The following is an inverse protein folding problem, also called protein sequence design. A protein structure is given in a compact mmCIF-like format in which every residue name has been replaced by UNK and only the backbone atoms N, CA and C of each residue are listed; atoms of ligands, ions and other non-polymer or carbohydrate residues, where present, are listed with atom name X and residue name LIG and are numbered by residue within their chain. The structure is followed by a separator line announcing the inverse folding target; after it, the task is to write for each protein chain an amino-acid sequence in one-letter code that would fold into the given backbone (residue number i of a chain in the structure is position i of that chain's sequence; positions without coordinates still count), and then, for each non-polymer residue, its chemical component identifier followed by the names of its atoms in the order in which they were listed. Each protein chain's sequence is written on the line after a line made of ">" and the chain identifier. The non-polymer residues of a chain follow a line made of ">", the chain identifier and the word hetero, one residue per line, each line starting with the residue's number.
data_IF_117470499860
#
_entry.id   IF_117470499860
#
_cell.length_a   1.000
_cell.length_b   1.000
_cell.length_c   1.000
_cell.angle_alpha   90.00
_cell.angle_beta   90.00
_cell.angle_gamma   90.00
#
_symmetry.space_group_name_H-M   'P 1'
#
loop_
_entity.id
_entity.type
_entity.pdbx_description
1 polymer ?
#
# COMPACT_ATOMS: atom_id res chain seq x y z
N UNK A 1 10.62 -21.53 5.84
CA UNK A 1 12.28 -22.42 5.35
C UNK A 1 12.84 -21.52 5.84
N UNK A 2 14.08 -22.21 6.78
CA UNK A 2 15.24 -21.42 7.61
C UNK A 2 16.04 -20.46 6.62
N UNK A 3 16.28 -19.35 6.97
CA UNK A 3 17.28 -18.20 6.59
C UNK A 3 18.45 -18.80 5.79
N UNK A 4 19.13 -20.32 6.50
CA UNK A 4 20.35 -20.62 6.12
C UNK A 4 19.71 -22.00 5.11
N UNK A 5 18.75 -22.31 4.55
CA UNK A 5 18.29 -23.15 3.17
C UNK A 5 18.09 -22.34 2.44
N UNK A 6 17.58 -20.86 2.45
CA UNK A 6 17.34 -20.16 1.74
C UNK A 6 18.81 -19.92 1.38
N UNK A 7 19.80 -19.12 1.98
CA UNK A 7 20.85 -19.02 1.56
C UNK A 7 21.97 -19.78 0.82
N UNK A 8 21.63 -21.80 1.25
CA UNK A 8 22.00 -22.38 0.54
C UNK A 8 21.31 -22.50 -0.82
N UNK A 9 20.72 -22.63 -1.49
CA UNK A 9 19.89 -22.49 -2.76
C UNK A 9 20.48 -21.35 -3.47
N UNK A 10 21.18 -20.41 -3.21
CA UNK A 10 21.66 -19.18 -4.09
C UNK A 10 23.35 -19.76 -4.24
N UNK A 11 23.84 -20.47 -3.73
CA UNK A 11 25.26 -21.58 -3.78
C UNK A 11 25.57 -21.16 -5.81
N UNK A 12 27.12 -20.60 -5.92
CA UNK A 12 26.95 -20.57 -7.07
C UNK A 12 26.54 -19.48 -8.04
N UNK A 13 25.69 -18.56 -7.07
CA UNK A 13 25.48 -17.36 -7.84
C UNK A 13 26.56 -16.04 -8.33
N UNK A 14 26.85 -15.79 -9.59
CA UNK A 14 28.23 -14.55 -9.74
C UNK A 14 27.62 -13.69 -9.71
N UNK A 15 28.13 -12.43 -9.59
CA UNK A 15 28.16 -11.11 -10.54
C UNK A 15 28.19 -11.50 -12.06
N UNK A 16 27.34 -10.92 -12.20
CA UNK A 16 26.98 -10.58 -14.05
C UNK A 16 28.75 -10.46 -14.72
N UNK A 17 28.84 -11.01 -15.94
CA UNK A 17 29.90 -10.74 -16.98
C UNK A 17 30.17 -9.24 -17.42
N UNK A 18 30.73 -8.81 -17.03
CA UNK A 18 31.37 -7.24 -17.56
C UNK A 18 30.40 -6.56 -16.91
N UNK A 19 29.94 -5.26 -18.01
CA UNK A 19 28.86 -4.65 -17.93
C UNK A 19 27.47 -4.81 -17.42
N UNK A 20 27.57 -6.10 -17.19
CA UNK A 20 25.94 -6.67 -16.94
C UNK A 20 25.84 -6.94 -16.10
N UNK A 21 24.66 -6.63 -15.16
CA UNK A 21 24.47 -6.97 -13.91
C UNK A 21 23.55 -8.34 -13.88
N UNK A 22 23.94 -9.41 -12.38
CA UNK A 22 23.20 -10.40 -12.37
C UNK A 22 21.97 -10.09 -11.65
N UNK A 23 20.43 -10.04 -12.64
CA UNK A 23 19.34 -9.68 -12.00
C UNK A 23 18.82 -10.04 -10.47
N UNK A 24 19.52 -11.55 -10.17
CA UNK A 24 19.41 -11.84 -8.77
C UNK A 24 19.99 -11.60 -7.65
N UNK A 25 21.00 -10.72 -7.93
CA UNK A 25 21.80 -9.53 -7.03
C UNK A 25 20.93 -9.07 -6.59
N UNK A 26 20.93 -8.11 -7.90
CA UNK A 26 19.71 -7.26 -8.03
C UNK A 26 18.32 -7.51 -7.51
N UNK A 27 17.93 -8.14 -7.40
CA UNK A 27 16.86 -8.64 -6.31
C UNK A 27 17.20 -8.80 -4.97
N UNK A 28 18.40 -9.10 -4.91
CA UNK A 28 18.82 -8.86 -3.31
C UNK A 28 18.80 -7.76 -2.86
N UNK A 29 19.60 -6.86 -3.28
CA UNK A 29 19.28 -5.20 -3.03
C UNK A 29 17.89 -5.00 -2.67
N UNK A 30 17.06 -4.82 -3.89
CA UNK A 30 15.93 -4.34 -3.76
C UNK A 30 14.94 -5.17 -2.86
N UNK A 31 15.43 -5.82 -2.26
CA UNK A 31 14.74 -6.97 -1.31
C UNK A 31 14.57 -6.38 0.24
N UNK A 32 15.99 -6.20 0.25
CA UNK A 32 16.33 -5.37 1.62
C UNK A 32 16.08 -3.31 1.56
N UNK A 33 15.84 -3.00 0.72
CA UNK A 33 15.54 -1.62 0.50
C UNK A 33 15.62 -0.67 -0.21
N UNK A 34 16.83 -1.03 -1.24
CA UNK A 34 18.24 -0.67 -2.10
C UNK A 34 18.05 -1.08 -3.59
N UNK A 35 16.63 -0.75 -3.71
CA UNK A 35 16.37 -0.77 -5.21
C UNK A 35 17.24 0.27 -6.31
N UNK A 36 17.69 1.37 -5.84
CA UNK A 36 18.37 2.06 -6.50
C UNK A 36 20.10 2.01 -6.65
N UNK A 37 20.12 0.97 -6.25
CA UNK A 37 21.65 0.22 -6.04
C UNK A 37 21.48 -0.08 -7.99
N UNK A 38 22.43 0.58 -8.83
CA UNK A 38 22.44 0.50 -10.14
C UNK A 38 23.50 -0.78 -10.99
N UNK A 39 24.73 -1.07 -9.62
CA UNK A 39 25.61 -2.11 -9.93
C UNK A 39 25.50 -3.32 -9.42
N UNK A 40 25.57 -4.71 -9.42
CA UNK A 40 25.90 -5.68 -8.71
C UNK A 40 27.61 -5.72 -7.96
N UNK A 41 28.16 -4.83 -8.35
CA UNK A 41 29.75 -5.28 -8.43
C UNK A 41 30.06 -3.76 -6.77
N UNK A 42 29.13 -3.55 -6.09
CA UNK A 42 29.34 -2.90 -5.06
C UNK A 42 28.94 -3.88 -4.13
N UNK A 43 29.44 -3.84 -3.04
CA UNK A 43 29.31 -4.82 -1.57
C UNK A 43 28.23 -5.44 -1.09
N UNK A 44 27.93 -6.51 -1.56
CA UNK A 44 26.31 -7.10 -1.58
C UNK A 44 26.23 -8.24 -0.60
N UNK A 45 27.28 -8.39 0.14
CA UNK A 45 27.80 -9.84 1.40
C UNK A 45 25.91 -9.07 2.52
N UNK A 46 26.37 -8.05 2.82
CA UNK A 46 25.10 -7.82 3.81
C UNK A 46 23.24 -7.92 3.00
N UNK A 47 23.28 -7.61 1.95
CA UNK A 47 22.18 -7.87 0.98
C UNK A 47 21.63 -8.64 0.71
N UNK A 48 23.01 -9.84 0.71
CA UNK A 48 22.49 -11.31 0.28
C UNK A 48 22.15 -11.91 2.42
N UNK A 49 22.56 -11.64 2.86
CA UNK A 49 22.28 -11.91 3.88
C UNK A 49 20.78 -11.47 4.25
N UNK A 50 20.42 -10.28 4.10
CA UNK A 50 19.15 -9.65 4.52
C UNK A 50 18.35 -9.99 3.77
N UNK A 51 18.28 -10.44 2.13
CA UNK A 51 17.77 -11.05 1.57
C UNK A 51 17.16 -12.46 1.99
N UNK A 52 17.88 -13.25 2.49
CA UNK A 52 17.56 -14.59 2.82
C UNK A 52 16.72 -14.51 4.44
N UNK A 53 17.23 -13.44 5.22
CA UNK A 53 16.03 -13.38 6.44
C UNK A 53 14.52 -12.64 6.06
N UNK A 54 14.35 -11.90 4.96
CA UNK A 54 13.33 -11.17 4.93
C UNK A 54 12.68 -12.08 4.01
N UNK A 55 13.33 -13.24 3.07
CA UNK A 55 12.33 -14.10 2.70
C UNK A 55 12.06 -15.67 3.53
N UNK A 56 12.61 -15.72 4.38
CA UNK A 56 12.54 -16.10 5.47
C UNK A 56 11.39 -15.65 6.71
N UNK A 57 10.78 -14.36 6.28
CA UNK A 57 10.09 -13.83 7.14
C UNK A 57 10.43 -12.94 8.51
N UNK A 58 12.20 -12.80 8.36
CA UNK A 58 12.69 -12.08 9.81
C UNK A 58 12.85 -11.04 9.07
N UNK A 59 12.96 -10.26 10.03
CA UNK A 59 13.42 -8.51 9.72
C UNK A 59 14.81 -8.26 9.75
N UNK A 60 15.36 -8.37 8.83
CA UNK A 60 17.27 -8.33 8.80
C UNK A 60 16.94 -6.76 9.15
N UNK A 61 18.80 -6.40 9.02
CA UNK A 61 18.93 -4.98 9.42
C UNK A 61 18.87 -3.63 8.45
N UNK A 62 18.30 -4.39 7.09
CA UNK A 62 18.06 -3.39 6.03
C UNK A 62 19.16 -2.21 5.75
N UNK A 63 20.55 -2.91 6.01
CA UNK A 63 21.36 -2.38 5.63
C UNK A 63 22.57 -2.74 4.81
N UNK A 64 23.43 -2.06 3.84
CA UNK A 64 24.27 -2.95 3.37
C UNK A 64 25.53 -2.75 3.90
N UNK A 65 25.71 -2.56 5.26
CA UNK A 65 26.95 -2.80 6.02
C UNK A 65 26.96 -3.98 6.90
N UNK A 66 28.21 -4.45 6.51
CA UNK A 66 27.74 -5.78 7.08
C UNK A 66 28.05 -6.21 8.46
N UNK A 67 29.02 -5.02 9.16
CA UNK A 67 29.09 -4.69 10.28
C UNK A 67 27.86 -3.97 11.31
N UNK A 68 26.39 -3.87 10.93
CA UNK A 68 24.68 -3.11 11.02
C UNK A 68 24.54 -4.54 12.02
N UNK A 69 25.18 -6.11 11.39
CA UNK A 69 24.84 -6.86 12.32
C UNK A 69 25.31 -7.29 13.44
N UNK A 70 26.02 -5.97 13.76
CA UNK A 70 26.38 -6.82 15.40
C UNK A 70 25.64 -6.32 16.44
N UNK A 71 24.58 -5.43 16.30
CA UNK A 71 23.83 -4.97 17.33
C UNK A 71 22.17 -5.72 16.46
N UNK A 72 22.41 -6.20 15.86
CA UNK A 72 20.94 -7.75 14.87
C UNK A 72 20.81 -8.74 15.99
N UNK A 73 19.61 -9.10 16.28
CA UNK A 73 19.43 -10.75 17.23
C UNK A 73 19.87 -10.62 18.63
N UNK A 74 20.42 -11.44 18.69
CA UNK A 74 20.78 -12.00 20.33
C UNK A 74 22.14 -11.85 20.45
N UNK A 75 23.30 -11.67 20.88
CA UNK A 75 24.34 -11.93 20.74
C UNK A 75 24.90 -13.58 21.36
N UNK A 76 25.68 -14.40 20.63
CA UNK A 76 26.22 -15.59 20.79
C UNK A 76 27.51 -15.82 21.36
N UNK A 77 27.72 -16.26 22.39
CA UNK A 77 29.46 -16.75 22.57
C UNK A 77 29.91 -17.80 21.06
N UNK A 78 31.10 -17.62 21.12
CA UNK A 78 31.75 -18.21 19.72
C UNK A 78 31.50 -20.10 20.30
N UNK A 79 31.47 -20.39 21.37
CA UNK A 79 31.46 -21.87 21.64
C UNK A 79 29.83 -21.85 21.58
N UNK A 80 28.76 -21.47 21.49
CA UNK A 80 27.61 -21.80 21.70
C UNK A 80 27.09 -21.61 20.39
N UNK A 81 27.93 -21.05 19.05
CA UNK A 81 27.26 -20.71 17.79
C UNK A 81 26.78 -22.17 16.89
N UNK A 82 25.96 -21.75 16.08
CA UNK A 82 24.96 -22.95 15.40
C UNK A 82 24.84 -22.42 13.92
N UNK A 83 24.83 -23.43 13.24
CA UNK A 83 24.79 -23.58 11.56
C UNK A 83 23.28 -22.52 11.65
N UNK A 84 23.19 -21.54 10.75
CA UNK A 84 22.78 -20.39 10.63
C UNK A 84 22.87 -19.17 11.24
N UNK A 85 23.53 -19.08 12.67
CA UNK A 85 24.10 -18.35 13.31
C UNK A 85 24.67 -17.05 12.00
N UNK A 86 24.77 -15.91 12.13
CA UNK A 86 25.76 -14.59 11.54
C UNK A 86 26.94 -14.65 12.34
N UNK A 87 27.75 -14.76 11.53
CA UNK A 87 29.47 -14.42 11.57
C UNK A 87 29.38 -12.65 11.37
N UNK A 88 30.31 -12.02 11.57
CA UNK A 88 31.05 -10.95 11.17
C UNK A 88 32.40 -10.77 11.40
N UNK A 89 33.35 -10.59 10.58
CA UNK A 89 34.37 -10.14 10.49
C UNK A 89 34.95 -9.01 10.22
N UNK A 90 35.97 -8.51 10.27
CA UNK A 90 36.96 -7.12 9.39
C UNK A 90 36.82 -7.44 7.92
N UNK A 91 36.72 -6.53 7.41
CA UNK A 91 37.16 -6.43 5.66
C UNK A 91 38.38 -4.89 5.32
N UNK A 92 38.73 -4.91 4.97
CA UNK A 92 39.41 -3.27 4.71
C UNK A 92 40.39 -3.09 5.72
N UNK A 93 40.53 -1.58 5.77
CA UNK A 93 41.41 -1.03 7.08
C UNK A 93 41.03 0.49 7.53
N UNK A 94 39.43 0.19 7.08
CA UNK A 94 38.47 0.88 8.23
C UNK A 94 37.62 0.18 9.56
N UNK A 95 37.55 0.91 10.49
CA UNK A 95 36.58 0.54 11.35
C UNK A 95 34.91 0.52 11.11
N UNK A 96 34.35 0.68 9.98
CA UNK A 96 32.81 0.42 9.46
C UNK A 96 33.36 -0.63 8.49
N UNK A 97 34.44 -0.78 7.86
CA UNK A 97 34.16 -1.83 6.60
C UNK A 97 34.00 -3.31 7.14
N UNK A 98 33.70 -4.21 6.97
CA UNK A 98 33.27 -5.61 7.04
C UNK A 98 32.68 -6.56 6.45
N UNK A 99 32.97 -7.80 6.69
CA UNK A 99 31.81 -8.97 5.78
C UNK A 99 30.99 -9.61 6.62
N UNK A 100 30.04 -10.23 6.29
CA UNK A 100 28.87 -11.33 7.35
C UNK A 100 28.68 -11.82 6.59
N UNK A 101 28.42 -13.00 6.90
CA UNK A 101 28.33 -15.01 6.74
C UNK A 101 27.32 -15.29 7.13
N UNK A 102 26.61 -16.42 6.72
CA UNK A 102 26.19 -17.16 7.67
C UNK A 102 27.27 -18.54 8.37
N UNK A 103 27.22 -18.61 9.47
CA UNK A 103 28.11 -19.89 10.07
C UNK A 103 27.18 -21.17 9.60
N UNK A 104 28.14 -21.88 8.37
CA UNK A 104 27.65 -23.09 8.23
C UNK A 104 28.24 -24.07 9.33
N UNK A 105 29.55 -24.01 10.11
CA UNK A 105 30.10 -24.28 10.95
C UNK A 105 31.27 -23.84 11.49
N UNK A 106 32.22 -24.54 12.56
CA UNK A 106 32.90 -24.61 13.25
C UNK A 106 33.94 -25.23 13.93
N UNK A 107 35.47 -25.52 13.21
CA UNK A 107 35.98 -26.47 13.84
C UNK A 107 37.47 -26.10 14.32
N UNK A 108 37.44 -26.54 15.20
CA UNK A 108 39.07 -25.86 16.45
C UNK A 108 39.53 -23.91 15.85
N UNK A 109 40.33 -24.00 14.96
CA UNK A 109 40.63 -22.41 14.78
C UNK A 109 39.76 -21.60 13.92
N UNK A 110 38.73 -22.47 12.98
CA UNK A 110 38.36 -21.81 11.80
C UNK A 110 37.02 -22.53 11.71
N UNK A 111 36.01 -21.16 10.93
CA UNK A 111 34.60 -20.90 11.24
C UNK A 111 34.42 -20.98 9.24
N UNK A 112 33.77 -22.02 8.94
CA UNK A 112 33.30 -21.81 7.85
C UNK A 112 32.01 -21.13 7.82
N UNK A 113 31.93 -20.27 6.37
CA UNK A 113 31.15 -19.43 6.15
C UNK A 113 30.15 -18.63 5.28
N UNK A 114 28.82 -19.30 4.99
CA UNK A 114 28.36 -19.52 3.47
C UNK A 114 28.12 -17.98 3.62
N UNK A 115 28.23 -16.92 2.70
CA UNK A 115 27.84 -15.76 2.31
C UNK A 115 28.18 -15.17 0.86
N UNK A 116 27.45 -14.06 0.24
CA UNK A 116 27.37 -13.13 -0.81
C UNK A 116 29.23 -12.51 -1.19
N UNK A 117 29.01 -11.95 -2.01
CA UNK A 117 30.38 -11.29 -2.52
C UNK A 117 32.00 -11.76 -1.79
N UNK A 118 31.85 -13.29 -2.06
CA UNK A 118 32.60 -13.66 -2.12
C UNK A 118 33.10 -14.43 -2.91
N UNK A 119 34.48 -13.82 -3.28
CA UNK A 119 35.52 -13.33 -4.86
C UNK A 119 33.97 -13.41 -5.67
N UNK A 120 33.56 -12.66 -5.78
CA UNK A 120 32.32 -12.19 -6.13
C UNK A 120 31.14 -13.12 -6.99
N UNK A 121 30.76 -13.83 -5.77
CA UNK A 121 29.71 -15.01 -6.03
C UNK A 121 29.37 -15.78 -4.29
N UNK A 122 28.07 -16.39 -4.24
CA UNK A 122 27.59 -17.19 -3.39
C UNK A 122 28.32 -18.29 -2.96
N UNK A 123 29.19 -18.42 -2.04
CA UNK A 123 29.91 -19.22 -1.14
C UNK A 123 30.56 -19.76 -0.13
N UNK A 124 30.76 -20.95 0.17
CA UNK A 124 31.43 -21.11 1.42
C UNK A 124 32.72 -21.26 1.44
N UNK A 125 33.12 -20.02 2.20
CA UNK A 125 34.94 -19.97 2.49
C UNK A 125 35.05 -20.40 3.97
N UNK A 126 36.55 -20.49 4.63
CA UNK A 126 36.77 -20.82 5.68
C UNK A 126 37.49 -19.04 6.34
N UNK A 127 37.43 -19.02 7.78
CA UNK A 127 37.75 -18.01 8.09
C UNK A 127 38.45 -18.08 9.57
N UNK A 128 39.37 -17.64 9.96
CA UNK A 128 39.37 -17.79 11.06
C UNK A 128 38.66 -17.44 12.27
N UNK A 129 38.75 -18.16 13.56
CA UNK A 129 37.78 -17.68 13.83
C UNK A 129 37.99 -16.42 15.10
N UNK A 130 39.18 -16.21 15.39
CA UNK A 130 40.11 -14.91 15.53
C UNK A 130 39.74 -13.42 14.81
N UNK A 131 39.28 -13.81 13.94
CA UNK A 131 38.19 -12.86 13.22
C UNK A 131 37.07 -12.53 13.32
N UNK A 132 36.27 -13.02 14.23
CA UNK A 132 34.97 -13.02 14.78
C UNK A 132 34.88 -11.77 15.59
N UNK A 133 34.17 -10.81 15.18
CA UNK A 133 33.91 -9.46 15.78
C UNK A 133 32.66 -9.52 16.35
N UNK A 134 32.01 -10.54 15.98
CA UNK A 134 30.69 -11.15 16.84
C UNK A 134 29.98 -12.44 16.38
N UNK A 135 29.28 -12.92 16.82
CA UNK A 135 28.04 -14.27 16.28
C UNK A 135 26.74 -13.56 16.69
N UNK A 136 25.99 -13.75 16.01
CA UNK A 136 24.54 -13.42 16.16
C UNK A 136 23.28 -14.19 15.75
N UNK A 137 22.31 -14.49 16.59
CA UNK A 137 21.33 -15.37 16.26
C UNK A 137 20.00 -14.58 16.25
N UNK A 138 18.91 -15.30 14.91
CA UNK A 138 17.75 -14.56 14.62
C UNK A 138 17.41 -15.28 16.29
N UNK A 139 16.88 -13.86 16.84
CA UNK A 139 15.89 -14.09 18.01
C UNK A 139 15.77 -13.24 18.80
N UNK A 140 14.45 -13.02 19.20
CA UNK A 140 13.59 -11.66 19.43
C UNK A 140 13.97 -10.75 18.33
N UNK A 141 14.14 -10.87 17.22
CA UNK A 141 13.99 -10.23 15.50
C UNK A 141 12.38 -9.88 15.86
N UNK A 142 11.95 -9.04 15.78
CA UNK A 142 10.70 -8.82 15.14
C UNK A 142 10.40 -9.46 13.87
N UNK A 143 8.81 -10.46 13.94
CA UNK A 143 8.66 -10.47 12.81
C UNK A 143 8.92 -9.81 11.27
N UNK A 144 9.63 -9.61 10.17
CA UNK A 144 9.30 -9.28 9.26
C UNK A 144 7.49 -8.98 9.20
N UNK A 145 7.24 -7.79 9.53
CA UNK A 145 5.95 -7.47 9.36
C UNK A 145 5.66 -7.15 7.72
N UNK A 146 5.69 -7.90 7.02
CA UNK A 146 5.32 -8.27 5.57
C UNK A 146 3.79 -7.85 5.55
N UNK A 147 3.35 -6.29 5.32
CA UNK A 147 2.14 -6.18 5.37
C UNK A 147 1.59 -6.70 4.59
N UNK A 148 0.37 -7.51 5.26
CA UNK A 148 -0.37 -8.36 4.43
C UNK A 148 -1.42 -8.00 2.75
N UNK A 149 -1.42 -8.93 2.00
CA UNK A 149 -1.94 -8.24 1.06
C UNK A 149 -3.18 -7.04 1.28
N UNK A 150 -3.98 -7.45 2.00
CA UNK A 150 -5.22 -6.75 2.48
C UNK A 150 -4.74 -5.87 3.39
N UNK A 151 -3.82 -5.70 3.68
CA UNK A 151 -2.98 -4.51 4.75
C UNK A 151 -2.19 -3.31 3.83
N UNK A 152 -1.72 -4.20 2.99
CA UNK A 152 -1.55 -3.21 1.61
C UNK A 152 -2.87 -2.57 1.15
N UNK A 153 -3.45 -3.54 0.54
CA UNK A 153 -4.66 -3.17 -0.27
C UNK A 153 -5.72 -1.81 0.89
N UNK A 154 -5.83 -1.83 1.68
CA UNK A 154 -6.36 -1.01 3.07
C UNK A 154 -5.39 0.29 2.56
N UNK A 155 -4.30 -0.01 2.88
CA UNK A 155 -3.73 1.37 3.09
C UNK A 155 -3.14 2.31 1.74
N UNK A 156 -3.12 1.42 0.69
CA UNK A 156 -3.42 2.17 -0.77
C UNK A 156 -4.93 2.96 -0.91
N UNK A 157 -5.51 2.60 -0.43
CA UNK A 157 -7.19 3.00 -0.78
C UNK A 157 -6.98 4.36 0.19
N UNK A 158 -6.66 4.53 1.58
CA UNK A 158 -6.79 4.94 2.50
C UNK A 158 -5.47 6.04 2.09
N UNK A 159 -4.24 6.26 1.05
CA UNK A 159 -3.37 7.31 0.90
C UNK A 159 -4.38 7.32 -1.28
N UNK A 160 -5.01 7.11 -1.59
CA UNK A 160 -5.70 7.91 -2.37
C UNK A 160 -5.75 6.75 -3.76
N UNK A 161 -5.52 5.94 -3.85
CA UNK A 161 -5.38 4.83 -4.85
C UNK A 161 -6.36 3.95 -5.39
N UNK A 162 -7.26 4.63 -5.31
CA UNK A 162 -8.45 3.63 -5.74
C UNK A 162 -8.64 2.81 -6.86
N UNK A 163 -7.42 2.82 -7.59
CA UNK A 163 -7.28 1.97 -8.46
C UNK A 163 -6.98 0.59 -7.75
N UNK A 164 -6.69 0.21 -6.73
CA UNK A 164 -6.27 -0.85 -6.01
C UNK A 164 -7.77 -1.77 -5.94
N UNK A 165 -8.98 -1.31 -5.75
CA UNK A 165 -10.39 -2.18 -5.99
C UNK A 165 -10.82 -2.51 -4.22
N UNK A 166 -10.92 -3.65 -4.51
CA UNK A 166 -11.80 -4.06 -3.51
C UNK A 166 -10.64 -4.51 -2.79
N UNK A 167 -10.80 -5.04 -1.33
CA UNK A 167 -9.68 -5.42 -0.02
C UNK A 167 -10.23 -7.17 -0.29
N UNK A 168 -9.62 -7.82 -1.14
CA UNK A 168 -9.87 -9.22 -0.96
C UNK A 168 -8.39 -10.16 -0.86
N UNK A 169 -7.75 -9.41 -0.09
CA UNK A 169 -6.72 -9.68 0.31
C UNK A 169 -5.91 -10.95 -1.14
N UNK A 170 -5.89 -9.81 -2.38
CA UNK A 170 -5.40 -10.67 -3.34
C UNK A 170 -4.34 -10.57 -4.22
N UNK A 171 -3.44 -10.77 -4.76
CA UNK A 171 -2.64 -9.43 -5.76
C UNK A 171 -2.59 -10.17 -7.36
N UNK A 172 -3.72 -9.42 -7.54
CA UNK A 172 -4.70 -9.23 -8.84
C UNK A 172 -4.35 -8.19 -9.64
N UNK A 173 -3.85 -8.17 -10.77
CA UNK A 173 -4.19 -6.97 -11.82
C UNK A 173 -4.42 -5.26 -10.89
N UNK A 174 -5.40 -5.11 -10.18
CA UNK A 174 -6.06 -4.03 -9.58
C UNK A 174 -4.77 -3.67 -8.64
N UNK A 175 -4.61 -4.56 -7.77
CA UNK A 175 -3.58 -4.37 -6.64
C UNK A 175 -2.31 -4.09 -7.33
N UNK A 176 -1.64 -4.90 -7.95
CA UNK A 176 -0.05 -4.38 -8.35
C UNK A 176 -0.07 -3.25 -9.47
N UNK A 177 -1.00 -2.73 -10.05
CA UNK A 177 -1.00 -1.42 -10.90
C UNK A 177 -1.07 -0.56 -9.42
N UNK A 178 -2.09 -0.33 -8.38
CA UNK A 178 -1.90 0.11 -7.59
C UNK A 178 -0.70 0.32 -7.07
N UNK A 179 -0.02 -1.13 -6.62
CA UNK A 179 1.61 -0.62 -5.48
C UNK A 179 2.55 -0.05 -6.81
N UNK A 180 2.30 -0.33 -8.63
CA UNK A 180 3.09 -0.03 -9.50
C UNK A 180 2.79 1.79 -9.71
N UNK A 181 2.04 1.85 -8.91
CA UNK A 181 1.38 3.97 -8.89
C UNK A 181 1.63 4.27 -8.22
N UNK A 182 1.51 3.86 -7.20
CA UNK A 182 2.39 4.47 -5.54
C UNK A 182 3.65 3.91 -5.08
N UNK A 183 4.26 2.94 -5.79
CA UNK A 183 5.98 3.14 -5.94
C UNK A 183 6.54 4.26 -6.31
N UNK A 184 6.00 4.50 -8.31
CA UNK A 184 6.14 5.68 -8.84
C UNK A 184 5.92 6.96 -8.22
N UNK A 185 4.98 7.06 -7.68
CA UNK A 185 4.43 8.49 -6.75
C UNK A 185 5.36 9.02 -5.65
N UNK A 186 6.41 7.81 -5.49
CA UNK A 186 6.84 7.73 -4.18
C UNK A 186 9.04 7.34 -4.49
N UNK A 187 9.21 7.63 -5.70
CA UNK A 187 10.27 7.26 -6.50
C UNK A 187 10.92 6.23 -5.78
N UNK A 188 9.96 4.91 -5.87
CA UNK A 188 10.64 3.71 -5.94
C UNK A 188 10.66 2.65 -7.08
N UNK A 189 11.42 1.97 -7.25
CA UNK A 189 11.34 1.26 -8.17
C UNK A 189 10.02 0.41 -8.75
N UNK A 190 10.12 0.23 -9.72
CA UNK A 190 8.59 -0.27 -10.44
C UNK A 190 8.43 -1.85 -10.47
N UNK A 191 8.20 -2.13 -9.52
CA UNK A 191 7.49 -3.59 -9.21
C UNK A 191 6.77 -4.12 -8.62
N UNK A 192 6.16 -4.89 -8.94
CA UNK A 192 4.58 -5.04 -8.53
C UNK A 192 4.29 -6.28 -6.99
N UNK A 193 5.83 -5.97 -6.25
CA UNK A 193 5.76 -7.28 -5.09
C UNK A 193 5.90 -6.13 -4.20
N UNK A 194 5.24 -6.84 -2.58
CA UNK A 194 5.13 -6.37 -1.58
C UNK A 194 6.71 -6.88 -0.93
N UNK A 195 7.37 -5.62 -0.80
CA UNK A 195 9.04 -5.79 -0.09
C UNK A 195 8.71 -4.94 0.82
N UNK A 196 10.14 -4.68 1.25
CA UNK A 196 10.74 -3.93 2.69
C UNK A 196 10.31 -2.24 2.12
N UNK A 197 10.81 -2.39 1.02
CA UNK A 197 10.93 -0.84 0.19
C UNK A 197 9.09 -0.30 0.27
N UNK A 198 8.28 -1.12 -0.14
CA UNK A 198 6.95 -1.06 -0.24
C UNK A 198 6.66 -0.91 1.49
N UNK A 199 6.29 -1.58 1.99
CA UNK A 199 5.86 -1.47 3.14
C UNK A 199 6.52 -0.31 4.21
N UNK A 200 7.80 0.39 4.33
CA UNK A 200 8.25 1.17 4.76
C UNK A 200 7.95 2.51 4.12
N UNK A 201 7.51 2.92 2.86
CA UNK A 201 6.96 3.69 1.93
C UNK A 201 5.62 4.21 2.34
N UNK A 202 5.23 2.79 2.26
CA UNK A 202 3.51 3.06 2.95
C UNK A 202 3.48 3.18 4.49
N UNK A 203 4.40 3.07 5.16
CA UNK A 203 3.82 3.09 6.70
C UNK A 203 4.39 4.94 6.72
N UNK A 204 5.15 6.29 6.31
CA UNK A 204 5.54 7.08 6.21
C UNK A 204 4.65 7.93 5.13
N UNK A 205 3.80 7.50 3.53
CA UNK A 205 3.30 7.76 2.90
C UNK A 205 1.98 8.74 3.67
N UNK A 206 1.88 9.91 2.67
CA UNK A 206 1.12 11.18 2.67
C UNK A 206 -0.18 10.71 1.63
N UNK A 207 -1.36 11.01 1.52
CA UNK A 207 -2.52 10.97 0.80
C UNK A 207 -1.96 11.58 -0.68
N UNK A 208 -2.23 10.67 -1.41
CA UNK A 208 -1.70 10.84 -3.15
C UNK A 208 -2.55 12.64 -3.46
N UNK A 209 -1.96 13.50 -3.80
CA UNK A 209 -2.17 14.71 -4.33
C UNK A 209 -3.04 14.64 -5.44
N UNK A 210 -4.24 15.05 -5.51
CA UNK A 210 -5.31 15.29 -6.47
C UNK A 210 -4.40 16.21 -7.65
N UNK A 211 -4.23 15.82 -8.91
CA UNK A 211 -3.94 16.54 -10.09
C UNK A 211 -5.16 18.03 -10.38
N UNK A 212 -4.36 19.32 -10.70
CA UNK A 212 -5.60 20.02 -10.28
C UNK A 212 -6.12 20.29 -11.59
N UNK A 213 -5.90 19.37 -12.88
CA UNK A 213 -7.01 19.23 -13.65
C UNK A 213 -8.25 18.33 -13.35
N UNK A 214 -8.07 16.96 -12.40
CA UNK A 214 -9.02 16.55 -11.96
C UNK A 214 -9.71 17.63 -10.78
N UNK A 215 -9.10 18.08 -10.17
CA UNK A 215 -9.41 18.63 -8.86
C UNK A 215 -10.92 19.66 -9.30
N UNK A 216 -10.53 20.42 -10.34
CA UNK A 216 -11.37 21.51 -11.04
C UNK A 216 -12.51 20.09 -12.09
N UNK A 217 -12.32 19.25 -12.64
CA UNK A 217 -13.02 18.28 -13.54
C UNK A 217 -14.30 18.65 -12.85
N UNK A 218 -15.32 18.23 -13.16
CA UNK A 218 -17.15 17.57 -13.50
C UNK A 218 -17.41 16.53 -14.84
N UNK A 219 -17.78 15.86 -13.99
CA UNK A 219 -17.83 14.10 -14.72
C UNK A 219 -18.72 14.72 -15.73
N UNK A 220 -18.45 14.39 -17.04
CA UNK A 220 -19.01 14.24 -17.91
C UNK A 220 -20.34 12.76 -17.93
N UNK A 221 -21.74 13.24 -18.75
CA UNK A 221 -22.36 11.96 -18.87
C UNK A 221 -22.51 11.17 -17.72
N UNK A 222 -22.63 11.94 -16.95
CA UNK A 222 -23.27 10.81 -15.22
C UNK A 222 -24.93 11.34 -14.95
N UNK A 223 -25.42 10.32 -15.44
CA UNK A 223 -26.60 9.39 -14.95
C UNK A 223 -27.15 10.28 -13.10
N UNK A 224 -26.41 10.36 -12.45
CA UNK A 224 -26.53 11.01 -11.26
C UNK A 224 -26.60 12.65 -11.00
N UNK A 225 -25.90 13.11 -11.49
CA UNK A 225 -26.14 15.03 -12.01
C UNK A 225 -26.99 14.91 -12.88
N UNK A 226 -27.65 14.33 -14.24
CA UNK A 226 -28.85 15.06 -14.69
C UNK A 226 -30.01 14.30 -13.73
N UNK A 227 -30.37 13.26 -13.60
CA UNK A 227 -31.14 12.98 -12.15
C UNK A 227 -31.30 14.29 -10.88
N UNK A 228 -30.20 14.75 -10.49
CA UNK A 228 -30.02 15.62 -9.24
C UNK A 228 -30.23 16.86 -9.82
N UNK A 229 -29.79 17.38 -11.23
CA UNK A 229 -30.09 18.90 -12.02
C UNK A 229 -31.53 18.95 -12.16
N UNK A 230 -32.06 17.44 -12.78
CA UNK A 230 -33.85 17.79 -13.00
C UNK A 230 -34.28 18.01 -11.95
N UNK A 231 -34.15 17.17 -10.73
CA UNK A 231 -34.79 17.39 -9.40
C UNK A 231 -35.02 19.16 -8.66
N UNK A 232 -33.47 19.01 -8.70
CA UNK A 232 -33.37 20.82 -8.53
C UNK A 232 -33.94 21.65 -9.32
N UNK A 233 -33.97 21.21 -10.68
CA UNK A 233 -34.49 22.32 -12.00
C UNK A 233 -35.88 22.45 -11.58
N UNK A 234 -36.71 21.47 -11.45
CA UNK A 234 -38.07 21.18 -11.03
C UNK A 234 -38.63 21.98 -9.82
N UNK A 235 -37.69 21.77 -9.04
CA UNK A 235 -38.09 22.42 -8.02
C UNK A 235 -37.68 23.69 -7.87
N UNK A 236 -36.78 24.25 -8.49
CA UNK A 236 -37.01 26.05 -8.97
C UNK A 236 -37.83 26.28 -9.62
N UNK A 237 -38.74 25.55 -10.67
CA UNK A 237 -39.91 26.09 -11.49
C UNK A 237 -41.07 26.08 -10.30
N UNK A 238 -41.00 24.49 -9.48
CA UNK A 238 -42.45 24.50 -8.69
C UNK A 238 -42.16 25.51 -7.41
N UNK A 239 -41.24 26.21 -6.87
CA UNK A 239 -41.13 26.82 -5.79
C UNK A 239 -41.67 28.71 -6.23
N UNK A 240 -41.62 28.77 -7.65
CA UNK A 240 -41.37 30.18 -8.07
C UNK A 240 -42.69 30.37 -8.82
N UNK A 241 -43.56 29.49 -9.29
CA UNK A 241 -45.42 29.04 -9.36
C UNK A 241 -45.50 29.71 -10.88
N UNK A 242 -43.76 29.91 -12.07
CA UNK A 242 -44.22 29.31 -13.18
C UNK A 242 -44.82 27.94 -14.05
N UNK A 243 -45.71 28.75 -14.39
CA UNK A 243 -46.17 26.91 -15.21
C UNK A 243 -46.03 27.27 -16.35
N UNK A 244 -45.00 26.36 -16.24
CA UNK A 244 -44.48 25.85 -17.71
C UNK A 244 -45.13 24.52 -18.22
N UNK A 245 -45.66 24.19 -19.85
CA UNK A 245 -46.06 23.03 -19.98
C UNK A 245 -45.53 21.33 -19.45
N UNK A 246 -44.23 22.12 -19.25
CA UNK A 246 -43.21 20.76 -18.53
C UNK A 246 -43.74 19.92 -17.05
N UNK A 247 -44.69 20.34 -16.50
CA UNK A 247 -44.91 20.34 -15.28
C UNK A 247 -45.95 20.26 -15.00
N UNK A 248 -46.83 20.06 -15.80
CA UNK A 248 -48.63 19.93 -15.71
C UNK A 248 -49.32 18.66 -15.46
N UNK A 249 -48.28 17.28 -15.61
CA UNK A 249 -48.53 16.09 -15.69
C UNK A 249 -48.59 15.66 -13.65
N UNK A 250 -47.73 16.26 -13.43
CA UNK A 250 -47.06 16.51 -11.88
C UNK A 250 -47.60 17.31 -11.32
N UNK A 251 -48.33 18.73 -11.94
CA UNK A 251 -49.35 19.26 -11.02
C UNK A 251 -50.93 18.58 -10.86
N UNK A 252 -51.09 17.90 -11.71
CA UNK A 252 -52.62 16.88 -12.12
C UNK A 252 -52.59 16.24 -10.37
N UNK A 253 -51.29 15.29 -10.81
CA UNK A 253 -51.30 14.23 -9.80
C UNK A 253 -51.00 14.62 -8.27
N UNK A 254 -50.28 16.01 -8.45
CA UNK A 254 -50.10 16.12 -7.27
C UNK A 254 -51.82 17.07 -6.34
N UNK A 255 -52.55 17.46 -7.84
CA UNK A 255 -53.80 18.23 -7.14
C UNK A 255 -55.14 16.42 -7.03
N UNK A 256 -54.64 15.46 -7.44
CA UNK A 256 -55.59 14.58 -7.40
C UNK A 256 -54.93 13.92 -6.07
N UNK A 257 -54.07 13.78 -5.51
CA UNK A 257 -53.45 13.32 -4.41
C UNK A 257 -53.50 14.52 -3.13
N UNK A 258 -53.87 15.75 -3.45
CA UNK A 258 -54.76 16.24 -2.62
C UNK A 258 -55.64 16.11 -2.22
N UNK A 259 -56.43 16.31 -3.60
CA UNK A 259 -57.73 15.88 -3.05
C UNK A 259 -58.16 14.38 -2.35
N UNK A 260 -57.35 13.63 -2.89
CA UNK A 260 -57.80 11.98 -2.01
C UNK A 260 -57.23 12.13 -0.47
N UNK A 261 -55.93 12.77 0.10
CA UNK A 261 -56.10 12.99 1.04
C UNK A 261 -57.58 13.69 1.93
N UNK A 262 -57.64 15.26 1.31
CA UNK A 262 -58.68 15.86 1.95
C UNK A 262 -59.34 15.14 2.09
N UNK A 263 -60.21 14.25 1.29
CA UNK A 263 -61.77 12.95 1.56
C UNK A 263 -61.33 12.03 2.45
N UNK A 264 -59.99 11.84 2.96
CA UNK A 264 -59.38 10.76 3.86
C UNK A 264 -59.61 11.27 5.34
N UNK A 265 -59.34 13.06 5.51
CA UNK A 265 -58.63 13.57 6.46
C UNK A 265 -60.16 14.32 7.01
N UNK A 266 -61.33 14.56 5.94
CA UNK A 266 -62.61 14.51 6.18
C UNK A 266 -63.13 13.28 7.18
N UNK A 267 -63.10 12.51 6.75
CA UNK A 267 -64.00 11.89 7.27
C UNK A 267 -63.22 10.95 8.62
N UNK A 268 -61.84 12.11 9.32
CA UNK A 268 -61.27 11.77 10.38
C UNK A 268 -61.60 13.11 10.99
N UNK A 269 -62.26 14.03 11.03
CA UNK A 269 -62.36 15.07 11.75
C UNK A 269 -61.29 16.18 11.46
N UNK A 270 -60.12 16.04 10.79
CA UNK A 270 -58.80 16.75 10.82
C UNK A 270 -58.53 17.76 9.90
N UNK A 271 -59.77 18.29 9.28
CA UNK A 271 -59.69 18.93 8.04
C UNK A 271 -58.99 20.16 8.12
N UNK A 272 -59.12 21.44 9.07
CA UNK A 272 -58.68 22.74 9.40
C UNK A 272 -57.19 22.08 9.57
N UNK A 273 -56.61 20.93 10.19
CA UNK A 273 -55.43 20.81 10.69
C UNK A 273 -54.88 20.90 9.44
N UNK A 274 -55.18 19.79 8.00
CA UNK A 274 -54.77 19.32 7.20
C UNK A 274 -54.26 21.07 6.44
N UNK A 275 -55.55 21.52 6.17
CA UNK A 275 -55.27 22.64 5.21
C UNK A 275 -54.24 23.90 5.64
N UNK A 276 -53.78 23.75 6.98
CA UNK A 276 -52.78 24.59 7.51
C UNK A 276 -51.45 24.02 7.27
N UNK A 277 -51.46 23.48 7.61
CA UNK A 277 -49.93 21.95 7.75
C UNK A 277 -49.48 21.63 6.39
N UNK A 278 -50.32 21.27 5.29
CA UNK A 278 -49.94 20.97 4.11
C UNK A 278 -49.06 21.81 3.30
N UNK A 279 -49.39 22.77 3.07
CA UNK A 279 -48.25 23.86 3.13
C UNK A 279 -46.44 23.43 3.15
N UNK A 280 -46.88 23.65 4.34
CA UNK A 280 -45.25 23.58 5.58
C UNK A 280 -45.14 22.12 5.16
N UNK A 281 -45.49 21.21 5.25
CA UNK A 281 -45.09 19.27 4.94
C UNK A 281 -44.34 19.77 3.18
N UNK A 282 -45.38 19.73 2.64
CA UNK A 282 -45.18 19.79 1.73
C UNK A 282 -43.54 20.46 1.26
N UNK A 283 -43.30 22.02 1.61
CA UNK A 283 -42.34 22.93 1.66
C UNK A 283 -41.28 22.59 2.29
N UNK A 284 -41.49 21.31 3.49
CA UNK A 284 -40.16 20.30 3.45
C UNK A 284 -39.97 19.23 2.96
N UNK A 285 -41.00 18.63 2.72
CA UNK A 285 -40.30 17.46 1.99
C UNK A 285 -39.51 18.14 0.93
N UNK A 286 -40.12 19.01 0.20
CA UNK A 286 -39.58 19.62 -1.38
C UNK A 286 -37.74 20.24 -1.04
N UNK A 287 -38.08 20.64 0.66
CA UNK A 287 -36.42 20.94 0.43
C UNK A 287 -35.68 20.02 1.28
N UNK A 288 -36.17 18.86 1.82
CA UNK A 288 -35.44 17.52 1.79
C UNK A 288 -34.80 17.23 0.66
N UNK A 289 -35.60 16.95 -0.53
CA UNK A 289 -35.36 16.66 -1.98
C UNK A 289 -34.49 17.23 -2.57
N UNK A 290 -34.69 18.71 -2.73
CA UNK A 290 -33.51 19.23 -2.79
C UNK A 290 -31.93 19.28 -2.65
N UNK A 291 -32.19 19.30 -0.83
CA UNK A 291 -31.14 19.22 -0.12
C UNK A 291 -30.24 17.67 -0.39
N UNK A 292 -30.84 16.61 -0.58
CA UNK A 292 -30.73 15.18 -1.15
C UNK A 292 -29.77 15.72 -2.14
N UNK A 293 -30.70 15.90 -3.23
CA UNK A 293 -29.87 16.28 -4.96
C UNK A 293 -28.55 17.13 -5.01
N UNK A 294 -28.52 18.37 -4.20
CA UNK A 294 -27.43 18.77 -3.67
C UNK A 294 -26.31 17.78 -4.05
N UNK A 295 -26.56 17.27 -2.05
CA UNK A 295 -25.70 16.44 -1.33
C UNK A 295 -25.01 15.28 -2.90
N UNK A 296 -26.07 14.74 -3.62
CA UNK A 296 -25.84 13.25 -4.38
C UNK A 296 -24.81 13.86 -4.89
N UNK A 297 -24.83 15.13 -5.98
CA UNK A 297 -24.24 16.00 -7.07
C UNK A 297 -23.21 16.38 -6.23
N UNK A 298 -23.02 16.68 -5.30
CA UNK A 298 -21.38 17.07 -4.78
C UNK A 298 -20.72 15.93 -4.40
N UNK A 299 -20.82 14.76 -3.78
CA UNK A 299 -20.55 13.38 -3.55
C UNK A 299 -20.23 13.15 -4.76
N UNK A 300 -20.49 12.89 -6.27
CA UNK A 300 -20.62 12.51 -6.97
C UNK A 300 -19.17 13.61 -7.92
N UNK A 301 -19.55 14.52 -7.67
CA UNK A 301 -18.38 15.55 -7.90
C UNK A 301 -16.99 15.46 -7.46
N UNK A 302 -16.83 15.10 -6.11
CA UNK A 302 -15.79 14.81 -4.96
C UNK A 302 -15.68 12.84 -5.14
N UNK A 303 -16.24 12.34 -5.92
CA UNK A 303 -16.09 11.06 -6.63
C UNK A 303 -15.00 11.27 -7.45
N UNK A 304 -15.56 12.10 -8.22
CA UNK A 304 -14.78 12.12 -9.81
C UNK A 304 -13.44 12.61 -9.63
N UNK A 305 -13.16 13.78 -8.58
CA UNK A 305 -12.55 14.65 -8.60
C UNK A 305 -11.19 13.39 -7.76
N UNK A 306 -11.63 12.61 -6.74
CA UNK A 306 -10.88 11.95 -5.84
C UNK A 306 -10.69 10.19 -6.77
N UNK A 307 -11.22 10.18 -7.87
CA UNK A 307 -10.88 9.16 -8.50
C UNK A 307 -11.08 7.75 -7.66
N UNK A 308 -12.38 7.84 -7.01
CA UNK A 308 -13.34 6.93 -6.66
C UNK A 308 -14.08 5.79 -7.41
N UNK A 309 -14.39 6.83 -8.34
CA UNK A 309 -15.40 6.12 -9.48
C UNK A 309 -15.02 6.38 -10.75
N UNK A 310 -14.58 5.13 -11.77
CA UNK A 310 -13.83 6.08 -13.51
C UNK A 310 -15.85 6.72 -13.26
#
# INVERSE_FOLDING_TARGET
>A
MKPFDIARSYIGTTEGLGPADNPVIMEMYASVGHDWVEHDSVAWCAAFIGHCFERAGIRSTRKLTARSYLDWGVPVEVVDAQQGDIGVIPRGNSNWQGHVFFIDRIEGAWVWGLGGNQDDAVTVKRFPVSKLLGVRRAGNVAPAVTLSVTAVQQRLKDLGYHEVGQIDGSMGPRTRAAILAFRNDNDLALVPIIDVALTEALEHATPRDIAPERASGVPTDSRIMTAANAQIGLGVIGAVGSIGSQIAPALMEAEEARDMASRVFTLIGLENWLSVSLPWIGAAVFIGVVFYALRAKAARIDDHRTGKTP
#
